data_IF_745614673365
#
_entry.id   IF_745614673365
#
_cell.length_a   1.000
_cell.length_b   1.000
_cell.length_c   1.000
_cell.angle_alpha   90.00
_cell.angle_beta   90.00
_cell.angle_gamma   90.00
#
_symmetry.space_group_name_H-M   'P 1'
#
loop_
_entity.id
_entity.type
_entity.pdbx_description
1 polymer ?
#
# COMPACT_ATOMS: atom_id res chain seq x y z
N UNK A 1 -19.75 16.55 -15.41
CA UNK A 1 -20.70 16.22 -13.97
C UNK A 1 -19.84 17.04 -13.02
N UNK A 2 -19.66 18.02 -12.28
CA UNK A 2 -18.90 18.45 -11.09
C UNK A 2 -18.60 17.73 -9.94
N UNK A 3 -18.36 16.70 -9.03
CA UNK A 3 -18.62 15.79 -8.27
C UNK A 3 -18.61 17.07 -6.70
N UNK A 4 -18.22 18.48 -6.83
CA UNK A 4 -18.97 19.19 -5.77
C UNK A 4 -18.40 18.72 -4.21
N UNK A 5 -17.81 17.57 -3.83
CA UNK A 5 -17.41 17.07 -2.84
C UNK A 5 -16.18 16.90 -2.40
N UNK A 6 -15.90 16.74 -0.96
CA UNK A 6 -14.42 16.66 -0.87
C UNK A 6 -13.69 14.85 -0.87
N UNK A 7 -12.85 14.73 -1.05
CA UNK A 7 -12.16 13.35 -1.03
C UNK A 7 -11.05 13.32 -0.34
N UNK A 8 -11.18 12.14 0.78
CA UNK A 8 -9.99 11.70 1.72
C UNK A 8 -9.38 10.63 1.33
N UNK A 9 -7.88 10.60 1.59
CA UNK A 9 -7.34 9.58 1.15
C UNK A 9 -6.32 9.47 2.29
N UNK A 10 -5.57 8.29 2.47
CA UNK A 10 -4.75 7.35 3.49
C UNK A 10 -4.12 6.13 3.10
N UNK A 11 -3.18 5.82 3.62
CA UNK A 11 -2.09 4.99 3.26
C UNK A 11 -2.11 4.07 4.51
N UNK A 12 -1.68 2.73 4.42
CA UNK A 12 -1.81 1.98 5.92
C UNK A 12 -0.48 0.66 5.07
N UNK A 13 -0.60 -0.04 6.46
CA UNK A 13 0.67 -1.45 6.15
C UNK A 13 1.88 -0.69 6.00
N UNK A 14 2.64 -2.10 5.60
CA UNK A 14 4.11 -1.63 5.14
C UNK A 14 3.80 -0.98 3.78
N UNK A 15 5.23 -0.02 3.73
CA UNK A 15 5.32 1.13 2.97
C UNK A 15 6.13 0.23 1.53
N UNK A 16 5.89 0.73 0.34
CA UNK A 16 6.21 -0.21 -1.09
C UNK A 16 6.87 1.05 -1.86
N UNK A 17 7.16 0.28 -3.05
CA UNK A 17 7.79 1.36 -3.96
C UNK A 17 6.39 2.19 -5.02
N UNK A 18 5.27 1.49 -4.65
CA UNK A 18 3.81 1.86 -5.24
C UNK A 18 3.10 2.72 -4.63
N UNK A 19 3.23 2.53 -3.27
CA UNK A 19 1.93 3.21 -2.00
C UNK A 19 2.02 4.88 -2.84
N UNK A 20 3.20 5.63 -2.66
CA UNK A 20 2.82 7.29 -2.80
C UNK A 20 2.52 7.46 -4.54
N UNK A 21 3.32 6.34 -5.77
CA UNK A 21 1.97 6.49 -6.93
C UNK A 21 0.59 6.27 -7.00
N UNK A 22 0.45 5.40 -5.82
CA UNK A 22 -1.32 5.26 -5.91
C UNK A 22 -2.07 6.45 -5.47
N UNK A 23 -1.41 7.06 -4.28
CA UNK A 23 -1.34 8.52 -3.33
C UNK A 23 -2.01 9.97 -4.90
N UNK A 24 -0.66 9.66 -5.46
CA UNK A 24 -0.39 10.62 -6.28
C UNK A 24 -1.63 10.43 -7.64
N UNK A 25 -1.98 9.23 -7.65
CA UNK A 25 -3.12 8.80 -8.81
C UNK A 25 -4.57 9.04 -8.31
N UNK A 26 -4.68 9.14 -6.71
CA UNK A 26 -5.91 9.49 -6.26
C UNK A 26 -6.05 11.11 -6.63
N UNK A 27 -5.20 11.67 -6.15
CA UNK A 27 -4.94 13.30 -6.09
C UNK A 27 -5.02 13.68 -7.36
N UNK A 28 -4.46 13.14 -8.04
CA UNK A 28 -4.93 13.67 -9.82
C UNK A 28 -6.31 13.60 -10.34
N UNK A 29 -6.49 12.26 -10.34
CA UNK A 29 -8.05 11.82 -10.49
C UNK A 29 -9.02 12.54 -10.01
N UNK A 30 -8.86 12.88 -8.76
CA UNK A 30 -10.20 13.11 -7.72
C UNK A 30 -10.02 14.71 -7.89
N UNK A 31 -8.75 15.57 -8.52
CA UNK A 31 -8.48 17.01 -8.98
C UNK A 31 -9.23 16.99 -10.65
N UNK A 32 -8.98 16.08 -11.11
CA UNK A 32 -9.71 15.97 -12.37
C UNK A 32 -11.02 15.94 -12.63
N UNK A 33 -11.57 15.27 -11.92
CA UNK A 33 -12.98 14.77 -11.40
C UNK A 33 -14.18 16.13 -10.73
N UNK A 34 -13.19 17.00 -10.38
CA UNK A 34 -13.89 18.23 -9.91
C UNK A 34 -14.01 18.30 -8.32
N UNK A 35 -12.94 17.37 -7.57
CA UNK A 35 -13.34 17.24 -6.20
C UNK A 35 -12.75 18.92 -5.74
N UNK A 36 -13.46 19.44 -4.66
CA UNK A 36 -13.37 20.76 -4.37
C UNK A 36 -11.96 20.71 -3.29
N UNK A 37 -11.72 19.92 -2.64
CA UNK A 37 -10.22 19.47 -2.09
C UNK A 37 -10.15 18.07 -1.54
N UNK A 38 -9.21 17.64 -1.69
CA UNK A 38 -8.28 15.92 -1.18
C UNK A 38 -7.51 15.98 -0.31
N UNK A 39 -8.38 15.58 0.77
CA UNK A 39 -7.84 15.86 2.61
C UNK A 39 -6.63 14.05 2.06
N UNK A 40 -5.26 14.31 3.16
CA UNK A 40 -5.12 13.16 3.27
C UNK A 40 -4.79 13.05 4.75
N UNK A 41 -5.34 11.56 5.47
CA UNK A 41 -5.13 11.09 6.13
C UNK A 41 -3.39 10.53 7.13
N UNK A 42 -3.02 11.89 7.74
CA UNK A 42 -1.88 11.36 8.39
C UNK A 42 -1.90 10.44 9.83
N UNK A 43 -0.94 8.89 8.94
CA UNK A 43 -1.03 7.65 10.24
C UNK A 43 -2.27 7.04 9.65
N UNK A 44 -2.61 7.31 8.58
CA UNK A 44 -4.11 6.09 8.69
C UNK A 44 -5.70 6.34 9.40
N UNK A 45 -6.22 5.76 9.10
CA UNK A 45 -7.23 5.77 10.17
C UNK A 45 -6.67 5.77 11.75
N UNK A 46 -6.47 5.47 12.41
CA UNK A 46 -5.66 6.02 13.14
C UNK A 46 -4.98 7.39 13.87
N UNK A 47 -4.55 8.11 13.12
CA UNK A 47 -4.34 9.43 13.05
C UNK A 47 -5.62 10.12 12.52
N UNK A 48 -6.55 9.52 11.64
CA UNK A 48 -7.43 10.43 11.50
C UNK A 48 -8.43 10.49 13.05
N UNK A 49 -8.35 9.40 13.47
CA UNK A 49 -8.73 9.32 14.27
C UNK A 49 -8.67 10.59 15.84
N UNK A 50 -7.42 10.57 15.82
CA UNK A 50 -6.69 11.35 16.12
C UNK A 50 -6.47 13.20 16.33
N UNK A 51 -7.30 13.16 14.81
CA UNK A 51 -7.50 14.34 14.11
C UNK A 51 -6.40 15.10 13.21
N UNK A 52 -5.29 14.08 12.87
CA UNK A 52 -4.42 14.60 11.92
C UNK A 52 -4.58 14.05 10.80
N UNK A 53 -4.94 14.80 9.83
CA UNK A 53 -5.72 15.68 8.37
C UNK A 53 -4.92 16.55 8.17
N UNK A 54 -4.63 16.30 6.59
CA UNK A 54 -3.74 17.81 5.86
C UNK A 54 -4.53 17.85 4.52
N UNK A 55 -4.88 19.42 3.91
CA UNK A 55 -5.29 19.75 3.06
C UNK A 55 -3.58 19.04 1.71
N UNK A 56 -4.11 18.16 0.87
CA UNK A 56 -2.82 17.90 0.05
C UNK A 56 -3.45 19.00 -1.62
N UNK A 57 -3.93 20.25 -1.03
CA UNK A 57 -3.85 20.64 -2.38
C UNK A 57 -3.16 22.00 -2.05
N UNK A 58 -2.74 21.73 -0.83
CA UNK A 58 -1.41 22.98 -0.41
C UNK A 58 0.04 22.23 -0.22
N UNK A 59 0.01 20.67 -0.85
CA UNK A 59 1.31 19.91 -0.97
C UNK A 59 1.68 19.68 -2.21
N UNK A 60 0.30 19.20 -3.01
CA UNK A 60 0.55 18.69 -4.37
C UNK A 60 0.17 20.11 -5.32
N UNK A 61 0.31 21.38 -5.16
CA UNK A 61 0.07 22.24 -6.43
C UNK A 61 1.11 21.81 -7.72
N UNK A 62 2.01 21.66 -7.22
CA UNK A 62 2.88 21.70 -8.24
C UNK A 62 3.42 20.12 -9.14
N UNK A 63 2.93 20.32 -10.18
CA UNK A 63 3.16 19.21 -11.14
C UNK A 63 4.78 18.17 -10.56
N UNK A 64 5.75 19.00 -10.34
CA UNK A 64 7.31 18.30 -10.43
C UNK A 64 6.62 17.48 -9.05
N UNK A 65 6.36 18.24 -7.98
CA UNK A 65 5.82 17.56 -6.66
C UNK A 65 5.62 16.21 -6.92
N UNK A 66 4.24 16.10 -7.96
CA UNK A 66 3.27 15.01 -7.78
C UNK A 66 4.57 13.62 -8.68
N UNK A 67 5.10 14.18 -9.58
CA UNK A 67 5.97 13.57 -10.15
C UNK A 67 7.20 12.97 -9.41
N UNK A 68 7.44 13.93 -8.40
CA UNK A 68 8.88 13.96 -7.68
C UNK A 68 7.73 12.27 -6.50
N UNK A 69 7.11 12.41 -5.70
CA UNK A 69 5.79 11.67 -4.90
C UNK A 69 5.19 10.17 -5.66
N UNK A 70 5.65 10.10 -7.38
CA UNK A 70 5.11 8.68 -8.04
C UNK A 70 6.48 7.70 -7.53
N UNK A 71 7.72 8.80 -7.53
CA UNK A 71 9.30 7.84 -7.52
C UNK A 71 9.71 7.87 -6.39
N UNK A 72 9.11 8.49 -5.43
CA UNK A 72 9.72 8.23 -3.51
C UNK A 72 9.11 7.06 -3.40
N UNK A 73 9.93 5.90 -2.66
CA UNK A 73 9.30 5.47 -2.09
C UNK A 73 8.80 5.13 -0.36
N UNK A 74 8.15 4.03 0.05
CA UNK A 74 7.62 4.95 1.22
C UNK A 74 6.00 5.13 1.34
N UNK A 75 5.55 6.02 2.35
CA UNK A 75 4.59 6.52 2.55
C UNK A 75 4.27 7.54 2.96
N UNK A 76 4.03 8.79 2.03
CA UNK A 76 4.17 10.20 2.39
C UNK A 76 3.10 10.37 3.73
N UNK A 77 1.77 10.37 3.71
CA UNK A 77 1.10 10.05 4.47
C UNK A 77 1.25 9.29 5.90
N UNK A 78 2.45 8.86 6.05
CA UNK A 78 2.98 7.94 7.05
C UNK A 78 1.83 6.82 7.16
N UNK A 79 2.30 5.90 7.62
CA UNK A 79 1.37 4.51 7.95
C UNK A 79 0.58 4.16 9.47
N UNK A 80 -0.32 3.37 9.39
CA UNK A 80 -0.61 2.92 10.77
C UNK A 80 -0.69 1.12 10.70
N UNK A 81 -0.76 0.01 11.47
CA UNK A 81 -1.30 -1.00 11.81
C UNK A 81 -2.71 -0.88 12.98
N UNK A 82 -3.49 -0.27 12.87
CA UNK A 82 -4.22 -0.56 13.41
C UNK A 82 -5.44 -0.87 12.57
N UNK A 83 -6.37 -2.32 13.81
CA UNK A 83 -7.49 -3.06 13.12
C UNK A 83 -8.62 -1.87 13.72
N UNK A 84 -9.63 -1.80 12.62
CA UNK A 84 -11.11 -1.19 13.38
C UNK A 84 -11.55 -2.63 13.82
N UNK A 85 -12.12 -2.22 14.64
CA UNK A 85 -12.86 -3.29 15.59
C UNK A 85 -14.31 -3.64 15.21
N UNK A 86 -14.91 -4.79 14.96
CA UNK A 86 -16.07 -5.27 14.25
C UNK A 86 -17.34 -4.16 15.31
N UNK A 87 -18.11 -3.23 14.57
CA UNK A 87 -19.23 -2.03 15.07
C UNK A 87 -19.95 -2.54 16.12
N UNK A 88 -20.61 -3.92 15.69
CA UNK A 88 -21.38 -4.89 16.57
C UNK A 88 -20.69 -4.82 18.42
N UNK A 89 -19.37 -4.83 18.33
CA UNK A 89 -19.08 -4.81 19.80
C UNK A 89 -17.95 -3.30 19.96
N UNK A 90 -17.83 -2.87 19.35
CA UNK A 90 -17.23 -0.99 19.50
C UNK A 90 -17.61 -0.50 18.49
N UNK A 91 -18.73 0.17 18.39
CA UNK A 91 -19.22 1.46 17.12
C UNK A 91 -18.58 2.81 17.49
N UNK A 92 -17.94 3.16 18.64
CA UNK A 92 -17.34 4.49 18.66
C UNK A 92 -16.26 4.72 17.84
N UNK A 93 -15.43 3.92 17.15
CA UNK A 93 -14.70 4.58 16.31
C UNK A 93 -14.94 4.87 14.94
N UNK A 94 -16.46 3.96 14.56
CA UNK A 94 -17.06 4.21 13.29
C UNK A 94 -17.94 5.59 13.41
N UNK A 95 -18.48 6.08 14.52
CA UNK A 95 -19.37 7.24 15.04
C UNK A 95 -18.58 8.46 14.88
N UNK A 96 -17.31 8.65 15.29
CA UNK A 96 -16.38 9.59 15.57
C UNK A 96 -15.83 9.70 13.80
N UNK A 97 -15.45 8.49 13.16
CA UNK A 97 -14.87 8.50 11.95
C UNK A 97 -15.90 9.32 11.19
N UNK A 98 -17.11 8.81 11.14
CA UNK A 98 -18.73 9.61 10.20
C UNK A 98 -18.61 11.06 10.32
N UNK A 99 -18.87 11.41 12.09
CA UNK A 99 -18.56 12.62 12.13
C UNK A 99 -17.45 13.57 11.64
N UNK A 100 -16.11 12.95 12.02
CA UNK A 100 -15.23 13.44 10.56
C UNK A 100 -15.52 13.82 9.39
N UNK A 101 -16.08 12.85 8.97
CA UNK A 101 -16.21 13.13 7.08
C UNK A 101 -17.29 14.03 6.95
N UNK A 102 -18.09 14.00 8.19
CA UNK A 102 -19.07 14.92 7.87
C UNK A 102 -18.77 16.52 7.89
N UNK A 103 -17.88 17.05 9.22
CA UNK A 103 -17.24 17.88 9.13
C UNK A 103 -16.08 18.43 8.33
N UNK A 104 -15.84 17.33 7.17
CA UNK A 104 -14.68 17.96 6.42
C UNK A 104 -15.73 17.65 4.55
N UNK A 105 -16.92 17.58 4.85
CA UNK A 105 -18.12 17.19 3.60
C UNK A 105 -17.39 16.26 2.47
N UNK A 106 -16.82 14.84 3.20
CA UNK A 106 -16.19 13.91 2.71
C UNK A 106 -17.43 13.27 2.27
N UNK A 107 -17.26 13.41 0.80
CA UNK A 107 -17.92 12.07 -0.52
C UNK A 107 -17.29 10.72 -1.01
N UNK A 108 -16.04 10.99 -0.79
CA UNK A 108 -15.32 9.72 -1.14
C UNK A 108 -14.28 9.95 -0.44
N UNK A 109 -13.59 8.36 0.39
CA UNK A 109 -12.63 7.80 0.97
C UNK A 109 -12.10 6.60 0.62
N UNK A 110 -10.76 7.17 -0.09
CA UNK A 110 -9.85 6.11 -0.54
C UNK A 110 -8.58 5.80 0.65
N UNK A 111 -8.61 4.62 0.78
CA UNK A 111 -7.45 3.43 1.51
C UNK A 111 -6.61 2.84 1.15
N UNK A 112 -5.33 3.36 0.49
CA UNK A 112 -4.26 2.50 0.22
C UNK A 112 -3.98 1.51 1.35
N UNK A 113 -3.57 0.35 1.11
CA UNK A 113 -3.31 -0.67 1.87
C UNK A 113 -2.96 -2.28 1.39
N UNK A 114 -2.81 -2.73 2.16
CA UNK A 114 -2.90 -4.30 2.27
C UNK A 114 -4.26 -5.13 3.11
N UNK A 115 -4.24 -6.00 3.01
CA UNK A 115 -5.60 -7.31 3.45
C UNK A 115 -6.33 -6.23 4.47
N UNK A 116 -5.50 -5.78 5.79
CA UNK A 116 -6.32 -5.11 7.15
C UNK A 116 -6.79 -3.78 6.53
N UNK A 117 -6.39 -2.94 6.00
CA UNK A 117 -6.72 -1.85 4.87
C UNK A 117 -7.98 -1.81 4.25
N UNK A 118 -8.10 -2.99 3.53
CA UNK A 118 -9.01 -4.02 2.36
C UNK A 118 -10.49 -4.31 3.22
N UNK A 119 -9.94 -4.92 4.63
CA UNK A 119 -11.03 -5.14 5.74
C UNK A 119 -11.59 -3.68 5.82
N UNK A 120 -10.42 -2.66 6.08
CA UNK A 120 -11.04 -2.02 7.12
C UNK A 120 -12.16 -0.83 6.57
N UNK A 121 -11.75 -0.94 4.56
CA UNK A 121 -12.68 -0.23 4.17
C UNK A 121 -14.12 -1.10 4.08
N UNK A 122 -14.26 -2.21 3.65
CA UNK A 122 -15.29 -2.95 3.82
C UNK A 122 -16.04 -3.18 4.92
N UNK A 123 -15.44 -2.94 6.21
CA UNK A 123 -16.37 -2.28 7.63
C UNK A 123 -17.41 -1.08 7.36
N UNK A 124 -15.90 0.39 6.90
CA UNK A 124 -16.55 1.59 7.03
C UNK A 124 -17.71 1.73 5.97
N UNK A 125 -18.01 0.94 4.49
CA UNK A 125 -18.87 0.86 3.89
C UNK A 125 -19.74 0.16 4.42
N UNK A 126 -19.96 -1.27 5.00
CA UNK A 126 -21.15 -1.80 5.34
C UNK A 126 -21.95 -0.89 6.46
N UNK A 127 -21.14 -0.52 7.38
CA UNK A 127 -21.20 0.59 8.26
C UNK A 127 -22.02 1.36 7.63
N UNK A 128 -21.77 2.47 6.74
CA UNK A 128 -22.27 4.02 6.12
C UNK A 128 -23.39 3.50 5.71
N UNK A 129 -23.42 2.10 4.73
CA UNK A 129 -25.21 1.68 4.55
C UNK A 129 -26.10 1.51 5.29
N UNK A 130 -25.49 0.91 6.07
CA UNK A 130 -26.68 0.77 7.19
C UNK A 130 -26.79 1.89 7.80
N UNK A 131 -26.33 3.15 7.76
CA UNK A 131 -26.54 4.35 8.29
C UNK A 131 -27.15 5.43 7.07
N UNK A 132 -27.53 4.76 5.84
CA UNK A 132 -28.02 5.60 5.06
C UNK A 132 -27.06 6.21 4.57
N UNK A 133 -25.03 5.75 4.81
CA UNK A 133 -24.81 7.28 4.10
C UNK A 133 -24.25 7.35 2.89
N UNK A 134 -24.24 8.05 2.16
CA UNK A 134 -23.81 8.02 0.55
C UNK A 134 -22.76 8.29 0.53
N UNK A 135 -21.71 8.56 1.25
CA UNK A 135 -20.51 8.46 0.82
C UNK A 135 -19.48 7.00 0.61
N UNK A 136 -18.60 7.63 -0.50
CA UNK A 136 -18.29 6.22 -1.07
C UNK A 136 -17.26 5.74 -0.77
N UNK A 137 -16.84 4.29 -0.74
CA UNK A 137 -15.69 3.51 0.27
C UNK A 137 -14.91 2.40 -0.69
N UNK A 138 -13.73 3.50 -1.29
CA UNK A 138 -12.54 2.54 -2.44
C UNK A 138 -11.23 2.21 -1.45
N UNK A 139 -11.58 0.54 -1.62
CA UNK A 139 -9.72 0.25 -1.17
C UNK A 139 -9.07 0.08 -2.56
N UNK A 140 -7.60 0.98 -2.36
CA UNK A 140 -6.63 0.68 -3.19
C UNK A 140 -5.79 -0.40 -2.66
N UNK A 141 -5.85 -1.61 -3.08
CA UNK A 141 -4.62 -2.15 -2.79
C UNK A 141 -3.54 -2.15 -3.22
N UNK A 142 -2.55 -2.77 -2.14
CA UNK A 142 -0.84 -2.72 -2.44
C UNK A 142 -0.60 -4.35 -1.79
N UNK A 143 0.37 -4.99 -2.56
CA UNK A 143 1.22 -6.20 -1.91
C UNK A 143 2.07 -6.71 -2.51
N UNK A 144 3.70 -6.91 -1.92
CA UNK A 144 4.73 -7.20 -2.76
C UNK A 144 4.43 -8.91 -2.80
N UNK A 145 3.22 -9.67 -1.75
CA UNK A 145 3.59 -10.93 -1.60
C UNK A 145 3.02 -11.45 -2.99
N UNK A 146 2.23 -10.59 -4.18
CA UNK A 146 1.10 -11.02 -4.98
C UNK A 146 0.35 -12.16 -4.90
N UNK A 147 -0.45 -11.62 -3.72
CA UNK A 147 -1.31 -12.51 -3.01
C UNK A 147 -2.58 -12.66 -3.59
N UNK A 148 -3.15 -11.42 -4.90
CA UNK A 148 -4.43 -10.67 -4.25
C UNK A 148 -4.85 -12.05 -5.89
N UNK A 149 -5.81 -12.62 -5.49
CA UNK A 149 -7.01 -13.40 -6.49
C UNK A 149 -7.16 -12.45 -8.01
N UNK A 150 -7.36 -13.42 -8.98
CA UNK A 150 -7.74 -12.86 -10.37
C UNK A 150 -6.17 -11.80 -10.49
N UNK A 151 -5.22 -11.51 -10.32
CA UNK A 151 -4.27 -10.14 -10.28
C UNK A 151 -3.19 -11.20 -10.62
N UNK A 152 -2.39 -11.02 -11.75
CA UNK A 152 -0.98 -11.62 -12.30
C UNK A 152 -0.01 -11.30 -11.66
N UNK A 153 0.03 -9.68 -11.40
CA UNK A 153 0.91 -8.54 -10.73
C UNK A 153 0.67 -7.71 -10.09
N UNK A 154 0.36 -8.02 -8.67
CA UNK A 154 -0.25 -7.21 -7.54
C UNK A 154 1.12 -5.47 -7.54
N UNK A 155 0.67 -4.42 -7.35
CA UNK A 155 0.99 -3.11 -7.16
C UNK A 155 1.87 -3.65 -5.95
N UNK A 156 2.96 -3.40 -6.04
CA UNK A 156 4.26 -3.11 -5.40
C UNK A 156 5.18 -4.76 -5.67
N UNK A 157 4.57 -5.67 -6.09
CA UNK A 157 5.19 -6.77 -6.31
C UNK A 157 6.41 -6.51 -7.32
N UNK A 158 6.05 -6.31 -8.68
CA UNK A 158 7.03 -5.89 -9.69
C UNK A 158 8.47 -5.45 -9.09
N UNK A 159 7.86 -4.42 -8.57
CA UNK A 159 9.55 -3.32 -7.76
C UNK A 159 10.23 -4.38 -6.55
N UNK A 160 9.04 -5.07 -5.76
CA UNK A 160 10.48 -6.01 -4.82
C UNK A 160 10.61 -7.08 -5.73
N UNK A 161 10.43 -8.02 -6.56
CA UNK A 161 10.83 -8.52 -7.33
C UNK A 161 12.23 -8.29 -8.28
N UNK A 162 12.11 -7.44 -8.76
CA UNK A 162 13.45 -6.76 -9.28
C UNK A 162 14.50 -6.35 -8.08
N UNK A 163 13.72 -6.00 -6.87
CA UNK A 163 15.04 -5.30 -5.88
C UNK A 163 15.78 -6.79 -5.46
N UNK A 164 14.84 -7.63 -5.19
CA UNK A 164 15.86 -9.42 -4.55
C UNK A 164 16.31 -9.58 -5.69
N UNK A 165 15.95 -10.12 -7.41
CA UNK A 165 16.91 -10.30 -8.13
C UNK A 165 18.11 -9.29 -8.30
N UNK A 166 18.83 -8.24 -7.91
CA UNK A 166 19.60 -7.16 -7.85
C UNK A 166 20.36 -7.25 -7.10
N UNK A 167 20.05 -7.77 -5.79
CA UNK A 167 20.66 -7.67 -4.27
C UNK A 167 21.15 -9.18 -4.05
N UNK A 168 20.06 -10.29 -4.63
CA UNK A 168 20.77 -11.22 -4.67
C UNK A 168 22.29 -11.56 -5.56
N UNK A 169 21.96 -11.58 -6.81
CA UNK A 169 22.98 -11.30 -7.51
C UNK A 169 24.11 -10.39 -7.66
N UNK A 170 24.08 -9.42 -6.62
CA UNK A 170 25.21 -8.40 -5.78
C UNK A 170 25.93 -9.51 -4.80
N UNK A 171 24.95 -9.93 -3.79
CA UNK A 171 25.42 -11.07 -2.85
C UNK A 171 26.03 -12.31 -2.97
N UNK A 172 25.34 -13.10 -4.53
CA UNK A 172 26.12 -13.94 -5.49
C UNK A 172 27.35 -14.04 -5.80
N UNK A 173 27.46 -12.99 -6.14
CA UNK A 173 28.99 -12.43 -6.76
C UNK A 173 30.27 -12.19 -5.79
N UNK A 174 30.11 -10.78 -4.76
CA UNK A 174 30.74 -10.99 -3.56
C UNK A 174 31.19 -11.80 -3.05
N UNK A 175 29.97 -12.94 -2.89
CA UNK A 175 30.66 -14.75 -1.93
C UNK A 175 31.50 -15.39 -2.51
N UNK A 176 31.40 -15.08 -4.08
CA UNK A 176 32.12 -15.85 -4.84
C UNK A 176 33.64 -15.51 -5.41
N UNK A 177 33.86 -14.13 -4.43
CA UNK A 177 35.62 -13.75 -5.00
C UNK A 177 36.26 -14.26 -3.69
N UNK A 178 35.91 -15.13 -2.71
CA UNK A 178 37.00 -15.59 -1.89
C UNK A 178 36.97 -17.10 -2.53
N UNK A 179 38.65 -17.70 -2.22
CA UNK A 179 38.69 -19.43 -1.86
C UNK A 179 38.19 -19.82 -0.89
N UNK A 180 37.23 -19.24 -0.23
CA UNK A 180 36.25 -20.34 1.20
C UNK A 180 35.09 -20.77 0.37
N UNK A 181 35.08 -21.73 1.98
CA UNK A 181 33.58 -22.41 1.60
C UNK A 181 32.91 -21.38 2.53
N UNK A 182 31.64 -21.02 1.95
CA UNK A 182 30.62 -20.74 2.82
C UNK A 182 29.04 -20.66 2.33
N UNK A 183 27.94 -20.69 3.00
CA UNK A 183 26.59 -20.58 2.91
C UNK A 183 26.28 -19.42 3.01
N UNK A 184 25.24 -18.69 2.56
CA UNK A 184 24.30 -17.75 2.78
C UNK A 184 23.31 -17.84 2.84
N UNK A 185 22.30 -18.00 3.29
CA UNK A 185 20.97 -17.63 3.38
C UNK A 185 20.22 -16.73 3.73
N UNK A 186 19.42 -16.45 2.41
CA UNK A 186 18.73 -15.13 2.79
C UNK A 186 17.14 -15.65 2.63
N UNK A 187 16.71 -14.77 3.81
CA UNK A 187 15.14 -14.99 4.23
C UNK A 187 14.30 -13.78 3.45
N UNK A 188 13.74 -14.58 2.60
CA UNK A 188 12.74 -13.23 1.57
C UNK A 188 11.26 -13.29 2.20
N UNK A 189 10.88 -12.08 2.66
CA UNK A 189 9.53 -11.74 2.93
C UNK A 189 8.48 -13.02 1.50
N UNK A 190 7.22 -13.69 2.22
CA UNK A 190 6.21 -14.40 1.86
C UNK A 190 5.81 -15.20 2.50
N UNK A 191 5.02 -14.78 3.17
CA UNK A 191 4.30 -15.69 4.47
C UNK A 191 3.47 -17.12 4.24
N UNK A 192 2.72 -17.11 3.08
CA UNK A 192 1.78 -17.82 2.94
C UNK A 192 2.06 -18.40 0.98
N UNK A 193 2.73 -17.49 0.38
CA UNK A 193 3.19 -17.32 -1.21
C UNK A 193 4.86 -17.07 -1.27
N UNK A 194 4.82 -18.24 -2.21
CA UNK A 194 6.83 -18.05 -2.73
C UNK A 194 7.28 -16.95 -3.79
N UNK A 195 6.08 -16.52 -4.12
CA UNK A 195 6.70 -15.45 -5.40
C UNK A 195 8.00 -14.65 -5.49
N UNK A 196 8.12 -13.75 -4.16
CA UNK A 196 9.09 -13.21 -3.98
C UNK A 196 10.39 -14.26 -3.92
N UNK A 197 10.38 -15.27 -3.13
CA UNK A 197 11.10 -16.05 -2.82
C UNK A 197 11.34 -16.83 -4.70
N UNK A 198 11.05 -17.05 -5.79
CA UNK A 198 11.20 -17.67 -6.74
C UNK A 198 11.28 -16.48 -7.63
N UNK A 199 11.07 -15.42 -7.32
CA UNK A 199 11.52 -14.07 -8.23
C UNK A 199 13.36 -14.23 -8.03
N UNK A 200 13.91 -14.37 -6.93
CA UNK A 200 15.64 -14.92 -6.69
C UNK A 200 15.65 -15.35 -8.06
N UNK A 201 15.30 -16.46 -8.64
CA UNK A 201 15.47 -17.28 -9.82
C UNK A 201 15.92 -16.17 -10.93
N UNK A 202 15.57 -14.72 -11.26
CA UNK A 202 15.58 -13.62 -11.91
C UNK A 202 17.13 -13.31 -11.48
N UNK A 203 18.50 -13.92 -10.74
CA UNK A 203 19.71 -12.95 -10.31
C UNK A 203 20.53 -13.96 -11.56
N UNK A 204 19.84 -14.86 -11.71
CA UNK A 204 20.22 -15.97 -12.98
C UNK A 204 21.01 -15.25 -14.02
N UNK A 205 22.16 -15.22 -14.98
CA UNK A 205 22.30 -14.77 -16.07
C UNK A 205 23.53 -15.13 -16.91
N UNK A 206 23.94 -14.00 -17.87
CA UNK A 206 25.48 -14.73 -17.93
C UNK A 206 26.27 -14.37 -17.09
N UNK A 207 26.15 -13.81 -16.24
CA UNK A 207 27.61 -12.89 -15.23
C UNK A 207 26.98 -13.69 -13.94
N UNK A 208 25.73 -14.90 -13.63
CA UNK A 208 25.25 -15.01 -12.34
C UNK A 208 25.00 -16.33 -12.31
N UNK A 209 25.01 -17.16 -11.35
CA UNK A 209 24.73 -18.56 -12.12
C UNK A 209 23.22 -18.71 -11.20
N UNK A 210 22.80 -17.84 -10.32
CA UNK A 210 21.82 -17.50 -9.53
C UNK A 210 21.88 -18.33 -7.82
N UNK A 211 20.87 -18.40 -7.35
CA UNK A 211 20.81 -19.01 -6.51
C UNK A 211 20.88 -20.82 -6.29
N UNK A 212 21.66 -21.63 -5.62
CA UNK A 212 21.50 -22.90 -5.65
C UNK A 212 20.63 -23.31 -5.28
N UNK A 213 19.56 -23.04 -4.14
CA UNK A 213 18.06 -23.57 -3.88
C UNK A 213 17.65 -22.66 -3.53
N UNK A 214 16.16 -22.30 -3.86
CA UNK A 214 15.16 -22.01 -3.40
C UNK A 214 13.95 -22.50 -2.90
N UNK A 215 13.57 -22.13 -1.85
CA UNK A 215 12.70 -22.89 -0.91
C UNK A 215 11.39 -22.30 -0.76
N UNK A 216 10.20 -22.75 -1.47
CA UNK A 216 9.24 -22.16 -1.49
C UNK A 216 7.75 -22.67 -0.21
N UNK A 217 7.46 -21.78 0.45
CA UNK A 217 5.99 -22.03 1.40
C UNK A 217 5.34 -23.31 1.02
N UNK A 218 5.15 -23.19 -0.18
CA UNK A 218 4.22 -24.37 -0.60
C UNK A 218 4.26 -25.37 -1.11
N UNK A 219 6.05 -25.73 -0.64
CA UNK A 219 6.49 -26.87 -0.83
C UNK A 219 7.34 -27.21 0.25
N UNK A 220 6.66 -28.64 1.36
CA UNK A 220 7.81 -29.31 2.39
C UNK A 220 9.02 -29.70 1.72
N UNK A 221 9.81 -29.50 2.70
CA UNK A 221 11.33 -29.86 2.33
C UNK A 221 11.77 -30.88 3.49
#
# INVERSE_FOLDING_TARGET
MSWGTNVLVGQSGGPTAVINSSLAGVYEAAKALGAAHVYGMEYGIQGLLQGKIVDLDDRLDDKMEIELLKRTPSSYLGSCRFKLPNPATDERPFVQLFELFAKYCIGAVFYIGGNDSMDTIAKLSAYGAAKGSEIRFIGVPKTIDNDLMYTDHTPGYGSAAKYIATILKEVICDSSVYDIRSVTVAEIMGRHTGWLAGAASLAAGADCNGPDIILLPERPF
#
